data_IF_925318565881
#
_entry.id   IF_925318565881
#
_cell.length_a   1.000
_cell.length_b   1.000
_cell.length_c   1.000
_cell.angle_alpha   90.00
_cell.angle_beta   90.00
_cell.angle_gamma   90.00
#
_symmetry.space_group_name_H-M   'P 1'
#
loop_
_entity.id
_entity.type
_entity.pdbx_description
1 polymer ?
#
# COMPACT_ATOMS: atom_id res chain seq x y z
N UNK A 1 28.22 -4.91 1.36
CA UNK A 1 27.87 -3.92 1.33
C UNK A 1 26.93 -3.56 2.89
N UNK A 2 27.82 -3.07 3.82
CA UNK A 2 27.22 -3.22 5.40
C UNK A 2 26.02 -1.92 5.02
N UNK A 3 25.41 -1.15 4.69
CA UNK A 3 25.18 0.39 4.53
C UNK A 3 23.79 0.10 3.85
N UNK A 4 23.34 -0.73 2.71
CA UNK A 4 22.80 -1.45 1.85
C UNK A 4 22.10 -2.35 2.60
N UNK A 5 20.69 -1.89 3.18
CA UNK A 5 19.71 -2.46 3.67
C UNK A 5 18.23 -2.10 2.27
N UNK A 6 18.08 -3.49 1.83
CA UNK A 6 16.41 -3.64 1.13
C UNK A 6 15.15 -3.02 1.56
N UNK A 7 14.44 -2.29 0.72
CA UNK A 7 13.13 -2.47 1.88
C UNK A 7 12.44 -3.35 1.55
N UNK A 8 12.66 -4.80 1.71
CA UNK A 8 11.95 -5.80 1.62
C UNK A 8 10.34 -6.27 1.93
N UNK A 9 10.14 -5.79 3.00
CA UNK A 9 8.67 -5.63 3.53
C UNK A 9 7.56 -5.05 2.24
N UNK A 10 8.17 -3.30 1.84
CA UNK A 10 7.34 -2.38 1.30
C UNK A 10 7.22 -3.08 -0.02
N UNK A 11 8.47 -3.60 -0.51
CA UNK A 11 8.18 -4.53 -1.95
C UNK A 11 7.23 -5.59 -1.65
N UNK A 12 7.47 -6.63 -1.14
CA UNK A 12 6.34 -7.66 -0.51
C UNK A 12 4.76 -6.98 -0.46
N UNK A 13 4.78 -6.13 0.14
CA UNK A 13 3.37 -5.63 0.69
C UNK A 13 3.11 -4.80 -0.39
N UNK A 14 3.55 -4.27 -1.93
CA UNK A 14 3.52 -3.93 -3.03
C UNK A 14 2.93 -5.13 -4.01
N UNK A 15 3.92 -5.84 -3.70
CA UNK A 15 3.63 -6.85 -4.86
C UNK A 15 2.53 -8.02 -4.16
N UNK A 16 2.02 -8.08 -3.21
CA UNK A 16 0.95 -8.64 -2.32
C UNK A 16 -0.44 -8.15 -2.80
N UNK A 17 -0.25 -7.04 -3.47
CA UNK A 17 -1.51 -5.85 -4.08
C UNK A 17 -2.12 -7.08 -5.13
N UNK A 18 -1.46 -7.17 -5.96
CA UNK A 18 -1.53 -8.28 -7.37
C UNK A 18 -2.73 -9.11 -6.77
N UNK A 19 -2.23 -9.93 -5.75
CA UNK A 19 -2.91 -11.80 -5.22
C UNK A 19 -4.29 -11.03 -5.01
N UNK A 20 -4.13 -9.75 -4.00
CA UNK A 20 -5.44 -9.46 -3.49
C UNK A 20 -6.72 -8.99 -5.02
N UNK A 21 -5.96 -8.11 -5.98
CA UNK A 21 -6.70 -8.03 -6.79
C UNK A 21 -7.18 -9.10 -7.65
N UNK A 22 -6.23 -10.22 -7.70
CA UNK A 22 -6.64 -11.17 -8.40
C UNK A 22 -7.81 -11.96 -7.39
N UNK A 23 -8.02 -12.40 -6.60
CA UNK A 23 -9.10 -12.68 -5.65
C UNK A 23 -10.24 -11.71 -6.03
N UNK A 24 -9.97 -10.93 -6.04
CA UNK A 24 -11.39 -9.77 -6.17
C UNK A 24 -12.15 -10.45 -7.65
N UNK A 25 -11.21 -10.57 -8.82
CA UNK A 25 -11.36 -10.45 -10.32
C UNK A 25 -11.92 -12.09 -10.42
N UNK A 26 -11.38 -13.09 -9.24
CA UNK A 26 -11.94 -14.68 -9.05
C UNK A 26 -13.25 -14.54 -8.58
N UNK A 27 -13.45 -13.99 -7.72
CA UNK A 27 -14.91 -13.40 -7.02
C UNK A 27 -15.96 -13.02 -7.90
N UNK A 28 -15.38 -12.08 -8.95
CA UNK A 28 -16.36 -10.99 -9.84
C UNK A 28 -16.84 -12.12 -10.61
N UNK A 29 -15.80 -12.45 -11.20
CA UNK A 29 -16.18 -14.33 -12.32
C UNK A 29 -16.54 -15.13 -11.94
N UNK A 30 -16.90 -15.43 -10.96
CA UNK A 30 -16.92 -17.07 -10.21
C UNK A 30 -18.57 -16.45 -10.02
N UNK A 31 -19.36 -15.16 -9.93
CA UNK A 31 -20.36 -14.58 -9.68
C UNK A 31 -21.14 -14.35 -10.61
N UNK A 32 -20.37 -14.16 -11.91
CA UNK A 32 -21.03 -13.21 -13.26
C UNK A 32 -22.32 -14.46 -13.70
N UNK A 33 -23.61 -14.05 -13.69
CA UNK A 33 -24.32 -14.77 -14.24
C UNK A 33 -24.97 -16.02 -13.95
N UNK A 34 -24.42 -16.35 -13.00
CA UNK A 34 -25.11 -17.43 -11.93
C UNK A 34 -26.33 -17.41 -11.63
N UNK A 35 -27.59 -18.61 -12.17
CA UNK A 35 -29.07 -18.48 -11.88
C UNK A 35 -29.01 -18.51 -10.70
N UNK A 36 -30.21 -17.55 -9.85
CA UNK A 36 -30.69 -18.38 -8.61
C UNK A 36 -31.44 -19.77 -8.41
N UNK A 37 -31.34 -20.17 -7.35
CA UNK A 37 -30.88 -19.61 -6.17
C UNK A 37 -29.24 -20.25 -5.96
N UNK A 38 -29.01 -21.64 -4.85
CA UNK A 38 -27.77 -21.68 -4.56
C UNK A 38 -27.02 -22.33 -5.73
N UNK A 39 -25.67 -22.61 -5.97
CA UNK A 39 -25.29 -23.15 -7.06
C UNK A 39 -24.25 -24.14 -5.97
N UNK A 40 -23.66 -24.85 -6.62
CA UNK A 40 -22.18 -25.39 -6.05
C UNK A 40 -20.86 -25.00 -6.33
N UNK A 41 -20.69 -24.09 -7.16
CA UNK A 41 -19.89 -22.95 -7.86
C UNK A 41 -19.26 -21.94 -6.81
N UNK A 42 -20.39 -22.16 -5.55
CA UNK A 42 -20.73 -20.87 -4.88
C UNK A 42 -19.06 -21.62 -3.62
N UNK A 43 -18.90 -22.96 -3.27
CA UNK A 43 -18.17 -23.40 -2.72
C UNK A 43 -16.97 -23.15 -2.93
N UNK A 44 -16.42 -22.12 -3.97
CA UNK A 44 -14.95 -21.22 -4.18
C UNK A 44 -14.84 -19.92 -3.81
N UNK A 45 -15.64 -19.68 -3.22
CA UNK A 45 -16.45 -18.28 -2.37
C UNK A 45 -14.74 -18.26 -1.11
N UNK A 46 -14.79 -19.07 -0.92
CA UNK A 46 -13.74 -18.89 0.52
C UNK A 46 -12.33 -18.46 0.82
N UNK A 47 -12.17 -19.98 -0.66
CA UNK A 47 -10.27 -19.43 -0.44
C UNK A 47 -9.91 -18.20 -0.68
N UNK A 48 -9.97 -17.78 -1.79
CA UNK A 48 -9.81 -16.47 -2.44
C UNK A 48 -10.22 -15.02 -1.09
N UNK A 49 -10.97 -15.66 -0.53
CA UNK A 49 -11.60 -14.61 0.79
C UNK A 49 -10.38 -14.68 1.80
N UNK A 50 -10.42 -16.22 2.29
CA UNK A 50 -9.56 -16.38 3.25
C UNK A 50 -8.22 -15.89 2.97
N UNK A 51 -6.92 -16.13 2.25
CA UNK A 51 -6.48 -15.97 1.91
C UNK A 51 -6.14 -13.93 1.82
N UNK A 52 -7.29 -13.97 1.25
CA UNK A 52 -7.06 -12.10 1.00
C UNK A 52 -7.31 -11.39 2.73
N UNK A 53 -7.85 -11.80 3.84
CA UNK A 53 -7.87 -11.57 4.97
C UNK A 53 -6.52 -11.90 5.42
N UNK A 54 -5.92 -13.43 5.35
CA UNK A 54 -4.47 -13.72 5.70
C UNK A 54 -3.48 -12.69 5.46
N UNK A 55 -3.45 -12.03 3.98
CA UNK A 55 -2.82 -11.15 3.29
C UNK A 55 -3.01 -9.80 4.03
N UNK A 56 -3.64 -9.10 3.62
CA UNK A 56 -3.82 -7.78 4.46
C UNK A 56 -4.06 -7.82 5.77
N UNK A 57 -4.21 -8.72 6.78
CA UNK A 57 -3.57 -8.90 8.26
C UNK A 57 -1.98 -8.49 8.59
N UNK A 58 -1.85 -10.10 7.64
CA UNK A 58 -0.04 -9.94 7.38
C UNK A 58 0.57 -8.07 7.08
N UNK A 59 -0.05 -7.93 6.17
CA UNK A 59 0.85 -6.63 5.77
C UNK A 59 0.57 -5.35 6.36
N UNK A 60 -0.18 -5.27 7.48
CA UNK A 60 -0.65 -4.45 7.96
C UNK A 60 0.42 -4.08 9.20
N UNK A 61 0.48 -5.44 9.83
CA UNK A 61 1.56 -5.97 10.84
C UNK A 61 2.62 -5.47 10.25
N UNK A 62 3.11 -6.17 9.25
CA UNK A 62 4.47 -6.07 8.74
C UNK A 62 4.82 -4.31 8.63
N UNK A 63 3.90 -3.55 7.97
CA UNK A 63 3.95 -2.45 7.80
C UNK A 63 4.11 -1.37 9.27
N UNK A 64 3.24 -2.13 10.00
CA UNK A 64 3.37 -1.66 11.52
C UNK A 64 4.53 -1.25 12.33
N UNK A 65 5.14 -2.48 12.32
CA UNK A 65 6.51 -3.14 12.77
C UNK A 65 7.91 -2.07 11.87
N UNK A 66 7.67 -2.18 11.04
CA UNK A 66 8.81 -1.05 10.03
C UNK A 66 8.50 -0.01 10.17
N UNK A 67 6.97 0.94 10.67
CA UNK A 67 6.88 2.14 10.78
C UNK A 67 7.65 2.38 12.71
N UNK A 68 7.44 1.53 13.19
CA UNK A 68 7.71 1.70 15.01
C UNK A 68 9.53 1.25 14.84
N UNK A 69 9.41 0.45 14.41
CA UNK A 69 11.03 -0.13 15.16
C UNK A 69 12.00 0.08 13.61
N UNK A 70 11.39 -0.05 12.50
CA UNK A 70 12.60 -0.61 11.31
C UNK A 70 12.67 0.91 10.77
N UNK A 71 12.19 2.28 10.70
CA UNK A 71 12.60 2.85 10.43
C UNK A 71 13.02 4.66 10.85
N UNK A 72 13.73 5.17 10.47
CA UNK A 72 15.07 6.51 10.98
C UNK A 72 14.79 7.51 10.30
N UNK A 73 13.74 8.46 10.57
CA UNK A 73 14.45 9.74 9.61
C UNK A 73 15.29 10.24 9.77
N UNK A 74 16.24 10.39 8.60
CA UNK A 74 17.34 11.61 8.64
C UNK A 74 16.98 13.47 8.47
N UNK A 75 16.01 13.43 9.35
CA UNK A 75 15.85 14.97 9.67
C UNK A 75 16.73 16.06 9.14
N UNK A 76 17.63 15.94 9.44
CA UNK A 76 18.90 16.82 8.68
C UNK A 76 18.83 16.56 7.36
N UNK A 77 18.65 15.82 6.46
CA UNK A 77 19.09 15.53 5.17
C UNK A 77 17.45 15.75 4.62
N UNK A 78 16.36 15.83 5.63
CA UNK A 78 14.97 16.38 5.58
C UNK A 78 14.73 17.77 5.28
N UNK A 79 15.67 18.25 5.74
CA UNK A 79 15.10 19.36 5.87
C UNK A 79 15.97 20.47 4.91
N UNK A 80 17.43 19.78 4.82
CA UNK A 80 18.21 20.35 3.23
C UNK A 80 17.55 20.19 2.51
N UNK A 81 16.87 18.98 1.58
CA UNK A 81 16.16 19.04 0.59
C UNK A 81 15.18 19.87 0.67
N UNK A 82 14.42 20.20 1.43
CA UNK A 82 13.10 21.40 1.14
C UNK A 82 13.89 22.71 1.59
N UNK A 83 15.08 22.92 1.76
CA UNK A 83 15.87 24.46 1.70
C UNK A 83 15.81 24.83 0.20
N UNK A 84 16.11 23.77 -0.61
CA UNK A 84 17.32 23.53 -1.47
C UNK A 84 15.99 23.24 -3.20
N UNK A 85 15.06 23.39 -2.51
CA UNK A 85 13.64 22.78 -3.82
C UNK A 85 12.66 23.86 -4.43
N UNK A 86 13.17 25.15 -3.48
CA UNK A 86 12.41 26.65 -3.90
C UNK A 86 10.60 26.11 -3.75
N UNK A 87 10.47 25.55 -3.07
CA UNK A 87 8.89 25.24 -2.87
C UNK A 87 8.37 26.64 -2.12
N UNK A 88 8.78 27.34 -1.72
CA UNK A 88 8.69 28.57 -0.98
C UNK A 88 8.16 29.71 -1.95
N UNK A 89 8.50 29.60 -3.67
CA UNK A 89 8.10 30.62 -4.18
C UNK A 89 6.95 30.60 -4.35
N UNK A 90 6.03 29.91 -3.97
CA UNK A 90 4.23 30.06 -3.99
C UNK A 90 4.56 30.93 -3.36
N UNK A 91 4.62 30.74 -1.63
CA UNK A 91 4.34 32.01 -0.39
C UNK A 91 4.38 33.35 -0.50
N UNK A 92 5.69 33.35 -1.77
CA UNK A 92 6.52 34.88 -2.06
C UNK A 92 5.19 35.48 -3.10
N UNK A 93 4.26 34.65 -4.10
CA UNK A 93 3.59 34.86 -4.76
C UNK A 93 2.52 35.38 -4.36
N UNK A 94 2.33 34.29 -3.35
CA UNK A 94 0.97 34.89 -2.45
C UNK A 94 1.03 36.14 -1.66
N UNK A 95 2.45 36.20 -1.12
CA UNK A 95 2.62 37.34 -0.65
C UNK A 95 2.89 38.73 -1.07
N UNK A 96 3.03 38.62 -2.41
CA UNK A 96 3.31 39.31 -3.02
C UNK A 96 1.72 40.30 -3.63
N UNK A 97 1.04 38.93 -3.84
CA UNK A 97 -0.68 39.37 -4.68
C UNK A 97 -1.28 39.91 -3.76
N UNK A 98 -1.23 39.45 -2.42
CA UNK A 98 -1.93 40.12 -1.17
C UNK A 98 -1.52 41.15 -1.12
N UNK A 99 -0.69 41.95 -1.51
CA UNK A 99 -0.27 43.26 -1.20
C UNK A 99 -0.47 44.39 -2.88
#
# INVERSE_FOLDING_TARGET
MPQKKNPDVPELVRGKTGRVCGHLQALLVLMKGLPLAYNKDLQEDKEALFDTVKTVKACLEAMTILLREGLEFRTARLAAAVAEDFSNATDVADYLAAR
#
